data_IF_278251928677
#
_entry.id   IF_278251928677
#
_cell.length_a   1.000
_cell.length_b   1.000
_cell.length_c   1.000
_cell.angle_alpha   90.00
_cell.angle_beta   90.00
_cell.angle_gamma   90.00
#
_symmetry.space_group_name_H-M   'P 1'
#
loop_
_entity.id
_entity.type
_entity.pdbx_description
1 polymer ?
#
# COMPACT_ATOMS: atom_id res chain seq x y z
N UNK A 1 -22.49 -4.60 4.39
CA UNK A 1 -22.26 -5.85 5.01
C UNK A 1 -20.73 -5.29 4.52
N UNK A 2 -20.04 -4.83 5.78
CA UNK A 2 -18.89 -5.11 6.02
C UNK A 2 -18.02 -6.66 5.44
N UNK A 3 -17.78 -6.75 4.01
CA UNK A 3 -17.03 -7.82 3.99
C UNK A 3 -15.63 -8.32 4.38
N UNK A 4 -15.55 -9.23 5.51
CA UNK A 4 -14.22 -9.30 6.42
C UNK A 4 -13.05 -9.27 5.23
N UNK A 5 -12.08 -7.96 4.85
CA UNK A 5 -10.82 -7.10 4.45
C UNK A 5 -9.83 -8.17 5.01
N UNK A 6 -9.23 -8.51 3.91
CA UNK A 6 -8.05 -9.88 3.84
C UNK A 6 -7.00 -8.67 5.18
N UNK A 7 -6.38 -9.59 6.20
CA UNK A 7 -5.97 -9.11 7.02
C UNK A 7 -4.46 -9.44 6.47
N UNK A 8 -3.59 -7.92 5.83
CA UNK A 8 -2.38 -8.33 5.16
C UNK A 8 -1.55 -8.41 6.54
N UNK A 9 -0.59 -9.97 6.07
CA UNK A 9 0.19 -10.67 7.20
C UNK A 9 1.22 -9.55 7.55
N UNK A 10 1.63 -10.38 8.54
CA UNK A 10 2.85 -9.43 9.48
C UNK A 10 4.05 -9.45 8.52
N UNK A 11 4.98 -8.10 8.59
CA UNK A 11 5.74 -7.68 7.76
C UNK A 11 7.31 -8.16 8.78
N UNK A 12 7.88 -8.88 8.34
CA UNK A 12 9.08 -9.52 8.85
C UNK A 12 10.78 -9.52 8.37
N UNK A 13 10.69 -8.79 7.33
CA UNK A 13 11.39 -8.35 6.30
C UNK A 13 10.99 -8.15 4.86
N UNK A 14 11.77 -7.74 4.14
CA UNK A 14 11.57 -7.35 2.97
C UNK A 14 10.88 -7.85 1.82
N UNK A 15 10.66 -9.64 1.62
CA UNK A 15 10.16 -10.44 1.05
C UNK A 15 8.43 -10.38 1.53
N UNK A 16 8.34 -9.99 3.01
CA UNK A 16 6.64 -10.07 3.34
C UNK A 16 6.25 -8.66 2.76
N UNK A 17 6.89 -7.39 2.94
CA UNK A 17 6.25 -6.50 2.78
C UNK A 17 6.21 -5.97 0.85
N UNK A 18 6.66 -6.70 0.43
CA UNK A 18 6.34 -6.98 -1.35
C UNK A 18 5.07 -8.04 -1.22
N UNK A 19 5.05 -9.19 -0.49
CA UNK A 19 4.00 -10.13 -0.41
C UNK A 19 2.33 -9.14 -0.28
N UNK A 20 2.72 -8.10 0.94
CA UNK A 20 1.62 -7.30 1.52
C UNK A 20 1.28 -6.28 -0.04
N UNK A 21 2.17 -5.49 -0.67
CA UNK A 21 1.67 -4.47 -1.31
C UNK A 21 1.49 -5.44 -2.54
N UNK A 22 1.79 -6.63 -3.33
CA UNK A 22 1.08 -7.38 -4.00
C UNK A 22 0.00 -7.85 -4.23
N UNK A 23 -0.51 -8.46 -3.25
CA UNK A 23 -1.88 -8.50 -2.35
C UNK A 23 -2.81 -7.15 -2.38
N UNK A 24 -2.46 -6.04 -1.82
CA UNK A 24 -2.77 -4.63 -2.02
C UNK A 24 -3.12 -4.74 -3.58
N UNK A 25 -2.34 -4.70 -4.38
CA UNK A 25 -2.40 -5.00 -5.94
C UNK A 25 -3.27 -5.65 -6.84
N UNK A 26 -3.42 -6.81 -6.13
CA UNK A 26 -4.11 -7.68 -6.38
C UNK A 26 -6.05 -7.42 -6.12
N UNK A 27 -6.17 -6.79 -4.91
CA UNK A 27 -7.67 -6.21 -4.74
C UNK A 27 -7.87 -5.34 -5.44
N UNK A 28 -6.74 -4.22 -5.64
CA UNK A 28 -6.98 -3.01 -7.02
C UNK A 28 -7.55 -4.01 -8.09
N UNK A 29 -6.90 -4.35 -8.66
CA UNK A 29 -7.21 -5.78 -9.98
C UNK A 29 -8.70 -5.32 -9.67
N UNK A 30 -9.33 -5.94 -8.21
CA UNK A 30 -10.41 -6.83 -7.81
C UNK A 30 -11.50 -5.38 -7.91
N UNK A 31 -11.41 -4.28 -7.63
CA UNK A 31 -11.95 -3.22 -6.94
C UNK A 31 -12.89 -2.51 -7.69
N UNK A 32 -14.06 -2.33 -7.60
CA UNK A 32 -15.45 -1.79 -8.48
C UNK A 32 -15.73 -0.65 -8.50
N UNK A 33 -15.06 0.07 -7.24
CA UNK A 33 -15.81 1.43 -6.94
C UNK A 33 -14.76 2.43 -6.17
N UNK A 34 -14.89 3.86 -6.81
CA UNK A 34 -13.90 4.65 -5.81
C UNK A 34 -13.59 4.35 -4.32
N UNK A 35 -14.70 4.03 -3.32
CA UNK A 35 -14.44 4.01 -2.12
C UNK A 35 -13.78 2.55 -1.77
N UNK A 36 -13.49 1.90 -2.73
CA UNK A 36 -12.75 0.57 -2.31
C UNK A 36 -11.69 0.56 -3.00
N UNK A 37 -11.42 1.51 -3.96
CA UNK A 37 -9.53 2.11 -4.30
C UNK A 37 -9.42 3.20 -3.14
N UNK A 38 -9.82 4.17 -2.36
CA UNK A 38 -9.62 4.62 -1.69
C UNK A 38 -8.69 3.94 -0.36
N UNK A 39 -9.83 2.94 0.00
CA UNK A 39 -9.32 2.11 0.97
C UNK A 39 -8.26 1.38 0.93
N UNK A 40 -7.59 0.74 -0.42
CA UNK A 40 -6.54 0.74 -0.53
C UNK A 40 -5.40 1.07 -0.74
N UNK A 41 -5.64 2.54 -1.27
CA UNK A 41 -4.69 3.45 -0.95
C UNK A 41 -4.11 4.05 0.34
N UNK A 42 -5.09 4.31 1.50
CA UNK A 42 -4.79 4.70 2.80
C UNK A 42 -4.03 3.06 3.29
N UNK A 43 -4.59 2.04 2.97
CA UNK A 43 -3.78 1.03 3.15
C UNK A 43 -2.06 1.40 3.06
N UNK A 44 -2.16 1.32 1.51
CA UNK A 44 -0.62 1.45 0.98
C UNK A 44 -0.06 2.50 1.69
N UNK A 45 -0.80 3.83 1.80
CA UNK A 45 0.11 4.71 2.82
C UNK A 45 0.60 4.61 4.33
N UNK A 46 -0.33 3.73 4.86
CA UNK A 46 -0.06 3.28 6.30
C UNK A 46 0.83 2.15 6.26
N UNK A 47 1.25 1.42 5.47
CA UNK A 47 2.60 0.59 5.39
C UNK A 47 3.41 1.59 5.69
N UNK A 48 3.91 2.63 4.69
CA UNK A 48 4.90 3.25 4.35
C UNK A 48 5.02 3.91 5.98
N UNK A 49 3.73 4.97 6.20
CA UNK A 49 3.85 5.17 7.55
C UNK A 49 4.56 4.69 8.61
N UNK A 50 4.33 3.50 8.66
CA UNK A 50 4.58 2.29 9.99
C UNK A 50 6.08 2.43 9.67
N UNK A 51 6.80 2.13 8.42
CA UNK A 51 8.18 2.39 8.20
C UNK A 51 8.82 3.73 8.74
N UNK A 52 7.74 4.81 9.13
CA UNK A 52 8.60 5.45 9.90
C UNK A 52 8.95 5.77 11.52
N UNK A 53 7.73 4.74 12.30
CA UNK A 53 7.36 5.02 13.26
C UNK A 53 8.66 4.02 14.26
N UNK A 54 8.81 4.36 15.54
CA UNK A 54 9.92 4.39 16.18
C UNK A 54 9.76 2.60 16.45
N UNK A 55 9.10 1.97 16.13
CA UNK A 55 8.31 0.68 17.07
C UNK A 55 8.99 -0.45 15.47
N UNK A 56 9.41 0.39 14.37
CA UNK A 56 10.07 -0.31 13.27
C UNK A 56 11.41 -0.41 13.59
N UNK A 57 11.76 0.94 13.70
CA UNK A 57 13.18 0.90 14.23
C UNK A 57 13.78 -0.09 15.72
N UNK A 58 12.77 -0.07 16.47
CA UNK A 58 13.11 -1.41 17.49
C UNK A 58 13.06 -2.72 16.93
N UNK A 59 12.08 -3.25 16.21
CA UNK A 59 11.63 -4.29 15.22
C UNK A 59 13.30 -4.65 14.19
N UNK A 60 13.41 -3.59 13.15
CA UNK A 60 14.26 -4.41 12.22
C UNK A 60 15.71 -3.55 12.17
N UNK A 61 15.75 -2.47 13.02
CA UNK A 61 16.80 -1.93 13.42
C UNK A 61 17.39 -1.07 12.10
N UNK A 62 18.88 -1.60 11.25
CA UNK A 62 19.28 -0.98 10.34
C UNK A 62 18.80 -1.39 9.03
N UNK A 63 17.74 -2.34 8.92
CA UNK A 63 17.22 -2.95 7.82
C UNK A 63 15.73 -1.89 7.43
N UNK A 64 15.81 -1.05 8.41
CA UNK A 64 14.00 0.23 8.73
C UNK A 64 14.24 0.71 7.17
N UNK A 65 15.49 1.78 7.28
CA UNK A 65 15.86 2.35 6.02
C UNK A 65 15.84 1.71 4.54
N UNK A 66 16.22 -0.13 4.39
CA UNK A 66 16.14 -0.80 3.48
C UNK A 66 14.40 -0.71 2.91
N UNK A 67 13.59 -0.77 4.15
CA UNK A 67 12.07 -1.26 4.41
C UNK A 67 11.26 0.00 3.58
N UNK A 68 11.88 1.32 4.47
CA UNK A 68 11.27 2.51 4.14
C UNK A 68 11.47 3.03 2.31
N UNK A 69 12.73 2.46 1.90
CA UNK A 69 13.26 2.37 0.51
C UNK A 69 12.14 1.71 -0.23
N UNK A 70 12.00 0.62 0.27
CA UNK A 70 11.19 -0.13 -0.54
C UNK A 70 9.87 0.00 -0.49
N UNK A 71 9.16 0.49 0.27
CA UNK A 71 7.91 0.84 0.52
C UNK A 71 7.64 2.01 -0.36
N UNK A 72 8.15 2.91 -0.34
CA UNK A 72 8.11 4.38 -1.25
C UNK A 72 7.63 3.61 -2.66
N UNK A 73 9.09 2.76 -2.75
CA UNK A 73 8.41 2.02 -4.51
C UNK A 73 7.38 1.73 -4.56
N UNK A 74 7.15 0.57 -3.69
CA UNK A 74 6.19 0.06 -4.02
C UNK A 74 4.90 0.52 -3.72
N UNK A 75 4.67 1.22 -2.94
CA UNK A 75 3.55 2.74 -2.64
C UNK A 75 3.40 3.23 -4.21
N UNK A 76 4.15 3.75 -4.55
CA UNK A 76 4.17 4.46 -5.62
C UNK A 76 3.65 3.71 -7.19
N UNK A 77 4.45 2.63 -7.00
CA UNK A 77 3.81 1.30 -8.33
C UNK A 77 2.19 0.80 -7.83
N UNK A 78 1.98 1.01 -6.93
CA UNK A 78 0.56 0.77 -6.23
C UNK A 78 -0.37 1.77 -6.25
N UNK A 79 0.05 2.57 -5.93
CA UNK A 79 -0.98 4.47 -6.25
C UNK A 79 -1.19 4.64 -7.93
N UNK A 80 0.01 4.01 -8.58
CA UNK A 80 -0.37 4.31 -10.12
C UNK A 80 -1.37 3.05 -10.42
N UNK A 81 -1.00 2.07 -9.87
CA UNK A 81 -2.40 1.26 -10.51
C UNK A 81 -3.89 1.17 -9.64
N UNK A 82 -3.76 2.47 -8.60
CA UNK A 82 -5.47 2.28 -8.10
C UNK A 82 -5.62 3.64 -9.42
N UNK A 83 -4.81 4.73 -9.57
CA UNK A 83 -5.27 5.91 -10.80
C UNK A 83 -5.57 4.96 -12.08
N UNK A 84 -4.97 3.78 -12.68
CA UNK A 84 -5.09 3.34 -13.83
C UNK A 84 -6.47 2.58 -13.24
N UNK A 85 -6.36 1.77 -12.16
CA UNK A 85 -7.97 1.37 -12.06
C UNK A 85 -8.94 1.89 -11.90
N UNK A 86 -9.22 3.35 -11.62
CA UNK A 86 -9.91 4.44 -11.35
C UNK A 86 -10.73 4.55 -12.76
N UNK A 87 -9.53 5.21 -13.87
CA UNK A 87 -9.96 5.42 -15.13
C UNK A 87 -10.70 4.16 -15.77
N UNK A 88 -10.30 3.19 -15.47
CA UNK A 88 -11.09 1.71 -16.16
C UNK A 88 -12.27 1.43 -15.25
N UNK A 89 -12.46 2.11 -14.28
CA UNK A 89 -14.20 1.54 -13.74
C UNK A 89 -14.75 3.11 -14.19
N UNK A 90 -14.42 3.98 -14.58
CA UNK A 90 -14.75 5.37 -14.46
C UNK A 90 -14.91 6.17 -13.42
N UNK A 91 -14.56 6.20 -13.01
CA UNK A 91 -14.46 7.43 -11.44
C UNK A 91 -13.29 8.41 -11.85
N UNK A 92 -13.80 9.36 -11.01
CA UNK A 92 -12.86 10.70 -10.82
C UNK A 92 -12.02 10.17 -9.83
N UNK A 93 -11.15 9.77 -9.74
CA UNK A 93 -9.70 9.21 -8.77
C UNK A 93 -8.66 10.02 -9.17
N UNK A 94 -7.89 10.65 -8.95
CA UNK A 94 -6.77 11.01 -9.20
C UNK A 94 -6.22 10.92 -7.31
N UNK A 95 -5.23 9.73 -7.30
CA UNK A 95 -4.52 9.99 -5.90
C UNK A 95 -2.98 10.48 -5.84
N UNK A 96 -2.39 10.55 -5.11
CA UNK A 96 -0.83 11.46 -5.06
C UNK A 96 -0.13 9.80 -5.36
N UNK A 97 0.65 10.13 -6.28
CA UNK A 97 1.68 8.61 -6.76
C UNK A 97 3.39 8.48 -5.63
N UNK A 98 3.28 9.94 -5.09
CA UNK A 98 4.43 10.19 -4.43
C UNK A 98 4.05 10.33 -2.79
N UNK A 99 5.01 9.55 -2.10
CA UNK A 99 4.05 9.60 -0.52
C UNK A 99 4.95 10.54 0.27
N UNK A 100 4.56 11.70 0.95
CA UNK A 100 5.25 13.13 1.93
C UNK A 100 5.50 13.93 1.27
N UNK A 101 4.83 14.20 -0.40
CA UNK A 101 5.16 15.88 -0.64
C UNK A 101 3.36 16.36 -0.26
#
# INVERSE_FOLDING_TARGET
MAKERPIYGEINNKADMEKVFTAIRSDVGLAKSRPALTELYKRAGYLITLTHAPSWEVKFGRETQALRVLGEEEFRKTAREINRRAKQIGTEAEYDEEWGD
#
